data_IF_491878386383
#
_entry.id   IF_491878386383
#
_cell.length_a   1.000
_cell.length_b   1.000
_cell.length_c   1.000
_cell.angle_alpha   90.00
_cell.angle_beta   90.00
_cell.angle_gamma   90.00
#
_symmetry.space_group_name_H-M   'P 1'
#
loop_
_entity.id
_entity.type
_entity.pdbx_description
1 polymer ?
#
# COMPACT_ATOMS: atom_id res chain seq x y z
N UNK A 1 44.89 17.63 -6.39
CA UNK A 1 46.69 17.97 -7.08
C UNK A 1 46.53 16.25 -7.79
N UNK A 2 46.91 16.25 -9.10
CA UNK A 2 47.07 15.06 -9.84
C UNK A 2 45.90 14.52 -11.35
N UNK A 3 46.23 14.49 -12.02
CA UNK A 3 45.35 14.08 -13.06
C UNK A 3 45.62 12.27 -13.03
N UNK A 4 44.76 11.59 -13.94
CA UNK A 4 44.89 10.93 -15.50
C UNK A 4 43.92 10.98 -15.79
N UNK A 5 43.50 11.20 -17.25
CA UNK A 5 42.50 10.71 -18.27
C UNK A 5 41.61 9.28 -18.30
N UNK A 6 40.43 9.33 -18.74
CA UNK A 6 40.10 8.44 -19.82
C UNK A 6 38.95 9.03 -20.55
N UNK A 7 39.06 9.85 -21.89
CA UNK A 7 38.03 10.32 -22.85
C UNK A 7 36.94 9.85 -23.24
N UNK A 8 35.81 10.19 -23.70
CA UNK A 8 34.67 10.20 -24.85
C UNK A 8 33.61 11.30 -24.91
N UNK A 9 33.75 12.24 -25.21
CA UNK A 9 33.53 13.29 -25.42
C UNK A 9 33.06 13.90 -26.93
N UNK A 10 32.56 13.89 -27.78
CA UNK A 10 32.87 14.60 -29.08
C UNK A 10 32.20 13.71 -30.27
N UNK A 11 31.22 14.04 -30.67
CA UNK A 11 30.68 13.83 -31.74
C UNK A 11 29.12 14.27 -32.30
N UNK A 12 28.20 15.09 -31.81
CA UNK A 12 26.95 15.69 -32.23
C UNK A 12 27.51 17.68 -32.29
N UNK A 13 28.50 17.88 -32.09
CA UNK A 13 28.92 19.59 -32.49
C UNK A 13 29.84 19.52 -33.49
N UNK A 14 29.55 18.85 -34.85
CA UNK A 14 29.62 19.70 -36.02
C UNK A 14 29.02 18.95 -36.97
N UNK A 15 27.58 19.44 -37.21
CA UNK A 15 26.69 18.56 -38.54
C UNK A 15 25.53 19.94 -38.28
N UNK A 16 25.60 20.75 -37.64
CA UNK A 16 24.97 22.18 -38.02
C UNK A 16 25.91 23.78 -38.51
N UNK A 17 26.90 23.50 -38.55
CA UNK A 17 27.87 24.39 -38.86
C UNK A 17 28.41 24.10 -40.61
N UNK A 18 28.11 22.74 -41.24
CA UNK A 18 28.62 22.71 -42.82
C UNK A 18 27.54 22.59 -43.75
N UNK A 19 26.03 23.14 -43.08
CA UNK A 19 24.72 23.63 -44.25
C UNK A 19 24.86 24.87 -44.41
N UNK A 20 25.49 26.11 -43.52
CA UNK A 20 25.72 27.36 -43.55
C UNK A 20 26.96 27.66 -44.04
N UNK A 21 27.87 27.13 -43.63
CA UNK A 21 29.20 26.97 -44.26
C UNK A 21 29.26 27.03 -45.94
N UNK A 22 28.70 26.36 -46.84
CA UNK A 22 28.34 26.56 -48.31
C UNK A 22 28.01 27.39 -48.88
N UNK A 23 27.28 28.98 -48.21
CA UNK A 23 26.11 29.73 -49.00
C UNK A 23 27.21 30.85 -48.49
N UNK A 24 29.14 31.15 -47.62
CA UNK A 24 30.01 31.84 -47.79
C UNK A 24 30.83 31.99 -48.53
N UNK A 25 30.86 30.85 -49.46
CA UNK A 25 31.87 31.26 -50.74
C UNK A 25 31.32 31.94 -51.58
N UNK A 26 30.15 31.99 -51.91
CA UNK A 26 29.60 32.95 -53.16
C UNK A 26 28.98 34.16 -52.84
N UNK A 27 30.54 34.78 -52.00
CA UNK A 27 29.90 36.63 -51.84
C UNK A 27 30.83 37.11 -52.78
N UNK A 28 30.72 37.06 -54.21
CA UNK A 28 30.81 38.32 -55.12
C UNK A 28 30.07 38.56 -56.53
N UNK A 29 28.91 38.79 -56.45
CA UNK A 29 27.90 39.31 -57.20
C UNK A 29 27.21 40.35 -56.59
N UNK A 30 28.10 41.53 -57.04
CA UNK A 30 27.36 43.23 -56.51
C UNK A 30 26.32 42.96 -57.70
N UNK A 31 25.60 44.34 -56.58
CA UNK A 31 24.62 44.69 -57.27
C UNK A 31 24.27 45.52 -58.75
N UNK A 32 23.78 45.05 -59.96
CA UNK A 32 23.51 45.18 -61.13
C UNK A 32 24.25 43.54 -62.17
N UNK A 33 23.72 42.72 -62.24
CA UNK A 33 23.27 42.04 -63.05
C UNK A 33 22.72 40.74 -63.15
N UNK A 34 21.06 41.08 -63.36
CA UNK A 34 20.44 40.16 -63.40
C UNK A 34 19.57 39.74 -64.25
N UNK A 35 19.90 40.11 -65.79
CA UNK A 35 19.16 40.05 -67.33
C UNK A 35 19.63 38.74 -68.09
N UNK A 36 20.89 37.84 -67.45
CA UNK A 36 21.70 37.36 -68.17
C UNK A 36 20.52 36.06 -68.57
N UNK A 37 19.89 35.61 -69.24
CA UNK A 37 19.07 34.29 -69.71
C UNK A 37 19.88 33.51 -69.94
N UNK A 38 20.74 32.66 -69.27
CA UNK A 38 21.60 32.20 -69.64
C UNK A 38 21.78 30.53 -68.93
N UNK A 39 21.37 30.56 -67.81
CA UNK A 39 21.41 29.30 -66.74
C UNK A 39 20.53 29.25 -66.21
N UNK A 40 18.82 29.13 -66.53
CA UNK A 40 17.68 28.30 -66.31
C UNK A 40 18.08 26.73 -65.67
N UNK A 41 18.96 26.51 -66.55
CA UNK A 41 18.71 24.81 -66.71
C UNK A 41 19.37 23.98 -64.93
N UNK A 42 20.83 24.74 -64.79
CA UNK A 42 21.10 24.41 -64.07
C UNK A 42 20.63 24.86 -62.25
N UNK A 43 19.60 26.02 -62.70
CA UNK A 43 18.85 26.34 -61.15
C UNK A 43 17.76 25.45 -61.09
N UNK A 44 17.31 25.07 -61.91
CA UNK A 44 16.26 23.94 -62.29
C UNK A 44 16.86 22.59 -61.31
N UNK A 45 18.30 22.06 -62.18
CA UNK A 45 18.47 20.86 -61.47
C UNK A 45 19.12 21.05 -60.29
N UNK A 46 19.46 21.92 -59.61
CA UNK A 46 19.82 21.77 -58.42
C UNK A 46 18.11 21.83 -57.25
N UNK A 47 17.06 22.79 -57.87
CA UNK A 47 16.02 22.74 -56.99
C UNK A 47 15.39 21.66 -56.90
N UNK A 48 15.61 20.44 -58.25
CA UNK A 48 14.42 18.92 -58.44
C UNK A 48 15.76 18.33 -57.06
N UNK A 49 16.62 17.93 -57.57
CA UNK A 49 17.74 17.35 -57.10
C UNK A 49 17.48 17.76 -55.10
N UNK A 50 17.24 18.94 -54.96
CA UNK A 50 17.34 19.27 -52.98
C UNK A 50 15.71 18.75 -53.05
N UNK A 51 14.92 18.97 -54.22
CA UNK A 51 13.37 18.33 -53.42
C UNK A 51 13.08 16.71 -53.23
N UNK A 52 13.75 16.41 -54.68
CA UNK A 52 14.12 14.85 -54.37
C UNK A 52 14.88 14.62 -52.82
N UNK A 53 15.62 14.96 -52.60
CA UNK A 53 16.31 14.59 -51.29
C UNK A 53 15.82 14.99 -50.33
N UNK A 54 14.99 16.01 -50.09
CA UNK A 54 14.06 16.58 -49.09
C UNK A 54 13.15 15.93 -48.88
N UNK A 55 11.75 14.83 -50.10
CA UNK A 55 11.35 14.11 -49.62
C UNK A 55 11.42 12.88 -49.58
N UNK A 56 12.62 11.82 -49.43
CA UNK A 56 13.50 11.20 -49.52
C UNK A 56 13.59 10.66 -47.87
N UNK A 57 13.81 12.21 -47.28
CA UNK A 57 14.81 12.16 -45.90
C UNK A 57 12.93 12.15 -44.87
N UNK A 58 12.30 12.62 -45.55
CA UNK A 58 10.78 12.89 -44.73
C UNK A 58 10.50 11.84 -44.43
N UNK A 59 10.22 10.35 -45.73
CA UNK A 59 10.02 9.01 -45.57
C UNK A 59 10.45 8.32 -44.91
N UNK A 60 11.65 8.25 -44.24
CA UNK A 60 12.46 7.51 -43.31
C UNK A 60 12.21 8.21 -41.45
N UNK A 61 11.33 9.27 -41.41
CA UNK A 61 11.54 9.41 -39.85
C UNK A 61 9.82 8.66 -39.69
N UNK A 62 9.57 7.45 -40.02
CA UNK A 62 8.27 7.59 -39.11
C UNK A 62 7.93 7.26 -37.72
N UNK A 63 8.72 7.87 -36.90
CA UNK A 63 8.31 7.53 -35.55
C UNK A 63 7.29 6.93 -35.05
N UNK A 64 7.27 5.95 -34.77
CA UNK A 64 5.98 5.13 -33.98
C UNK A 64 6.43 5.78 -32.44
N UNK A 65 5.02 6.80 -32.41
CA UNK A 65 4.81 7.22 -31.31
C UNK A 65 4.97 6.29 -29.85
N UNK A 66 5.52 6.06 -29.62
CA UNK A 66 5.86 4.77 -27.91
C UNK A 66 4.28 5.63 -27.09
N UNK A 67 3.55 4.61 -27.45
CA UNK A 67 2.35 5.02 -26.61
C UNK A 67 2.60 5.01 -25.02
N UNK A 68 1.98 5.90 -23.98
CA UNK A 68 2.18 5.68 -22.65
C UNK A 68 0.61 5.60 -22.54
N UNK A 69 0.68 4.47 -22.04
CA UNK A 69 -0.29 3.68 -21.01
C UNK A 69 -0.09 3.83 -19.55
N UNK A 70 -0.64 4.40 -19.55
CA UNK A 70 -1.03 4.68 -17.87
C UNK A 70 -2.28 3.84 -17.30
N UNK A 71 -1.54 2.72 -16.32
CA UNK A 71 -2.67 1.67 -15.70
C UNK A 71 -2.76 1.63 -14.39
N UNK A 72 -3.61 1.53 -13.80
CA UNK A 72 -3.99 1.71 -12.59
C UNK A 72 -5.12 0.14 -11.93
N UNK A 73 -4.50 0.06 -10.94
CA UNK A 73 -5.09 -1.07 -10.03
C UNK A 73 -6.58 0.08 -9.39
N UNK A 74 -7.94 -0.25 -9.26
CA UNK A 74 -8.68 0.13 -8.52
C UNK A 74 -9.69 -0.68 -8.08
N UNK A 75 -9.75 -0.78 -6.38
CA UNK A 75 -10.77 -1.65 -5.67
C UNK A 75 -12.09 -0.49 -6.04
N UNK A 76 -13.19 -1.51 -6.26
CA UNK A 76 -14.26 -0.74 -6.36
C UNK A 76 -14.94 -0.54 -4.90
N UNK A 77 -15.70 0.26 -4.73
CA UNK A 77 -15.93 0.96 -3.37
C UNK A 77 -17.66 0.80 -3.90
N UNK A 78 -18.33 1.14 -2.61
CA UNK A 78 -20.00 1.45 -2.55
C UNK A 78 -20.14 2.66 -3.39
N UNK A 79 -21.45 1.85 -4.35
CA UNK A 79 -21.75 3.20 -5.17
C UNK A 79 -21.05 3.44 -6.43
N UNK A 80 -19.85 2.57 -6.51
CA UNK A 80 -19.40 2.39 -8.29
C UNK A 80 -19.84 1.63 -9.09
N UNK A 81 -20.09 2.51 -10.49
CA UNK A 81 -20.69 1.79 -11.31
C UNK A 81 -19.45 1.72 -12.21
N UNK A 82 -19.68 0.74 -13.56
CA UNK A 82 -18.29 0.91 -14.50
C UNK A 82 -18.26 2.41 -14.98
N UNK A 83 -19.63 2.95 -15.51
CA UNK A 83 -19.83 4.18 -15.91
C UNK A 83 -19.05 5.42 -14.71
N UNK A 84 -19.83 5.27 -13.55
CA UNK A 84 -18.95 6.67 -12.74
C UNK A 84 -17.09 6.45 -12.86
N UNK A 85 -16.83 5.13 -13.00
CA UNK A 85 -15.32 4.63 -13.15
C UNK A 85 -15.09 5.52 -14.30
N UNK A 86 -15.19 5.21 -15.55
CA UNK A 86 -15.32 5.34 -16.79
C UNK A 86 -14.98 7.10 -16.91
N UNK A 87 -15.95 7.56 -16.18
CA UNK A 87 -15.72 9.22 -16.37
C UNK A 87 -14.70 9.57 -14.97
N UNK A 88 -14.83 9.15 -14.27
CA UNK A 88 -13.49 9.62 -13.12
C UNK A 88 -12.52 8.94 -13.94
N UNK A 89 -12.04 8.41 -14.66
CA UNK A 89 -10.74 7.72 -15.19
C UNK A 89 -10.33 8.28 -16.41
N UNK A 90 -11.53 8.57 -17.66
CA UNK A 90 -11.46 8.92 -18.46
C UNK A 90 -11.06 8.36 -19.48
N UNK A 91 -11.74 7.20 -19.11
CA UNK A 91 -11.39 5.73 -20.38
C UNK A 91 -12.85 5.56 -20.78
N UNK A 92 -13.20 4.82 -21.38
CA UNK A 92 -14.45 4.13 -22.01
C UNK A 92 -14.87 2.94 -21.13
N UNK A 93 -16.32 2.66 -20.51
CA UNK A 93 -16.52 1.88 -20.15
C UNK A 93 -16.16 0.37 -21.15
N UNK A 94 -16.58 0.58 -22.11
CA UNK A 94 -15.54 -1.11 -23.23
C UNK A 94 -14.23 -1.48 -22.58
N UNK A 95 -13.59 -0.03 -22.49
CA UNK A 95 -12.45 -0.26 -22.36
C UNK A 95 -11.82 -1.14 -21.07
N UNK A 96 -12.72 -0.51 -19.80
CA UNK A 96 -12.61 -0.95 -18.85
C UNK A 96 -12.96 -2.62 -18.49
N UNK A 97 -14.02 -2.95 -19.14
CA UNK A 97 -14.58 -4.36 -19.46
C UNK A 97 -13.73 -5.35 -19.85
N UNK A 98 -12.73 -4.52 -21.49
CA UNK A 98 -11.87 -5.56 -21.79
C UNK A 98 -10.53 -5.87 -21.19
N UNK A 99 -10.07 -4.45 -19.97
CA UNK A 99 -9.07 -4.95 -19.68
C UNK A 99 -8.89 -5.62 -18.69
N UNK A 100 -10.28 -5.95 -17.95
CA UNK A 100 -10.66 -7.07 -16.66
C UNK A 100 -11.40 -8.26 -17.45
N UNK A 101 -11.71 -8.77 -18.38
CA UNK A 101 -12.04 -9.61 -19.12
C UNK A 101 -13.49 -9.89 -18.55
N UNK A 102 -14.56 -8.53 -18.42
CA UNK A 102 -15.63 -8.32 -18.05
C UNK A 102 -16.82 -8.52 -19.12
N UNK A 103 -17.80 -9.76 -18.64
CA UNK A 103 -18.39 -9.76 -20.00
C UNK A 103 -20.26 -8.69 -19.69
N UNK A 104 -19.85 -8.21 -18.45
CA UNK A 104 -20.98 -7.19 -18.15
C UNK A 104 -21.06 -5.98 -17.72
N UNK A 105 -21.49 -5.29 -17.13
CA UNK A 105 -20.86 -4.18 -16.00
C UNK A 105 -21.49 -3.65 -14.50
N UNK A 106 -21.59 -4.90 -14.52
CA UNK A 106 -22.33 -5.45 -12.85
C UNK A 106 -20.87 -5.52 -12.31
N UNK A 107 -20.23 -4.78 -11.30
CA UNK A 107 -19.02 -5.14 -10.37
C UNK A 107 -19.42 -5.15 -9.39
N UNK A 108 -18.59 -5.92 -8.41
CA UNK A 108 -18.87 -6.16 -6.94
C UNK A 108 -18.09 -5.04 -6.08
N UNK A 109 -18.83 -4.83 -5.06
CA UNK A 109 -17.88 -3.85 -3.80
C UNK A 109 -16.19 -4.75 -3.37
N UNK A 110 -15.29 -4.46 -3.69
CA UNK A 110 -13.95 -4.90 -3.17
C UNK A 110 -13.62 -5.61 -4.29
N UNK A 111 -14.22 -5.60 -5.78
CA UNK A 111 -13.61 -6.12 -6.75
C UNK A 111 -11.92 -5.62 -7.17
N UNK A 112 -11.42 -6.26 -7.82
CA UNK A 112 -10.09 -5.08 -8.31
C UNK A 112 -10.45 -5.11 -9.47
N UNK A 113 -10.36 -3.95 -10.66
CA UNK A 113 -10.50 -3.58 -11.63
C UNK A 113 -8.99 -2.65 -12.24
N UNK A 114 -8.27 -3.29 -13.17
CA UNK A 114 -7.54 -2.67 -14.10
C UNK A 114 -8.31 -1.93 -14.47
N UNK A 115 -7.48 -0.32 -14.97
CA UNK A 115 -7.96 0.64 -15.81
C UNK A 115 -6.89 1.28 -16.09
N UNK A 116 -6.50 1.23 -17.27
CA UNK A 116 -5.59 1.85 -18.59
C UNK A 116 -5.84 2.93 -19.22
N UNK A 117 -5.65 4.02 -19.06
CA UNK A 117 -5.68 5.26 -19.71
C UNK A 117 -4.59 5.55 -20.93
N UNK A 118 -5.05 6.03 -22.16
CA UNK A 118 -3.98 5.74 -23.16
C UNK A 118 -4.00 7.28 -23.33
N UNK A 119 -2.84 7.75 -23.24
CA UNK A 119 -2.56 9.63 -23.03
C UNK A 119 -1.73 9.47 -24.23
N UNK A 120 -2.59 10.38 -25.37
CA UNK A 120 -1.82 11.20 -26.40
C UNK A 120 -1.08 12.52 -26.07
N UNK A 121 0.15 12.63 -26.42
CA UNK A 121 0.79 12.97 -26.23
C UNK A 121 1.08 14.95 -26.58
N UNK A 122 -0.04 15.59 -26.81
CA UNK A 122 -0.22 16.58 -27.32
C UNK A 122 -1.07 17.64 -26.35
N UNK A 123 -1.22 17.16 -25.31
CA UNK A 123 -2.11 17.86 -23.99
C UNK A 123 -1.11 18.74 -22.76
N UNK A 124 -0.25 18.59 -22.81
CA UNK A 124 1.24 19.40 -21.57
C UNK A 124 1.20 20.20 -22.47
N UNK A 125 0.48 21.33 -22.83
CA UNK A 125 0.50 23.19 -23.01
C UNK A 125 -0.84 23.66 -22.07
N UNK A 126 -0.75 24.06 -20.75
CA UNK A 126 -1.53 25.09 -20.02
C UNK A 126 -2.63 24.15 -19.34
N UNK A 127 -2.38 24.23 -18.16
CA UNK A 127 -3.36 24.21 -17.02
C UNK A 127 -2.62 24.18 -15.87
N UNK A 128 -2.58 25.60 -15.06
CA UNK A 128 -2.24 25.48 -13.81
C UNK A 128 -3.11 25.22 -12.56
N UNK A 129 -2.61 24.72 -12.09
CA UNK A 129 -3.39 25.23 -10.60
C UNK A 129 -2.25 24.06 -9.27
N UNK A 130 -1.14 25.44 -8.83
CA UNK A 130 -0.79 25.78 -7.52
C UNK A 130 -1.69 25.28 -6.48
N UNK A 131 -0.60 24.15 -6.04
CA UNK A 131 -0.42 23.61 -4.43
C UNK A 131 1.13 23.57 -4.35
N UNK A 132 1.56 23.93 -3.36
CA UNK A 132 3.01 23.33 -2.70
C UNK A 132 3.96 23.58 -3.72
N UNK A 133 4.17 25.08 -2.96
CA UNK A 133 5.69 25.61 -2.86
C UNK A 133 5.90 25.80 -1.39
N UNK A 134 7.44 25.14 -0.93
CA UNK A 134 8.15 26.09 -0.42
C UNK A 134 9.60 25.95 -1.04
N UNK A 135 10.47 26.55 -0.76
CA UNK A 135 11.53 27.38 -1.68
C UNK A 135 12.67 26.39 -1.92
N UNK A 136 13.81 26.48 -2.42
CA UNK A 136 14.94 26.31 -2.63
C UNK A 136 15.93 25.23 -2.33
N UNK A 137 16.14 24.50 -3.35
CA UNK A 137 17.55 23.84 -3.68
C UNK A 137 17.58 23.47 -5.27
N UNK A 138 18.35 23.49 -5.74
CA UNK A 138 18.66 23.27 -6.98
C UNK A 138 19.24 21.67 -7.05
N UNK A 139 19.27 21.14 -8.34
CA UNK A 139 19.71 19.82 -8.73
C UNK A 139 18.86 18.47 -8.32
N UNK A 140 17.64 18.17 -9.25
CA UNK A 140 18.04 17.13 -9.88
C UNK A 140 17.01 16.83 -10.80
N UNK A 141 16.97 17.18 -12.47
CA UNK A 141 15.96 16.51 -13.17
C UNK A 141 17.13 15.60 -13.94
N UNK A 142 16.17 14.28 -13.92
CA UNK A 142 16.55 13.22 -14.93
C UNK A 142 17.01 11.78 -13.82
N UNK A 143 15.63 11.59 -13.49
CA UNK A 143 15.35 9.63 -13.33
C UNK A 143 14.08 9.30 -13.05
N UNK A 144 13.13 10.01 -12.92
CA UNK A 144 11.92 9.86 -12.69
C UNK A 144 11.00 8.74 -13.65
N UNK A 145 11.71 8.57 -14.69
CA UNK A 145 11.15 7.41 -15.90
C UNK A 145 11.54 6.01 -16.42
N UNK A 146 12.69 6.00 -15.41
CA UNK A 146 13.32 4.62 -15.09
C UNK A 146 12.30 3.62 -13.96
N UNK A 147 11.75 4.23 -13.07
CA UNK A 147 11.74 3.35 -11.67
C UNK A 147 10.18 2.99 -11.68
N UNK A 148 9.34 2.80 -12.99
CA UNK A 148 8.08 2.07 -12.88
C UNK A 148 7.77 0.76 -13.76
N UNK A 149 8.99 0.82 -14.52
CA UNK A 149 8.80 -0.49 -15.14
C UNK A 149 10.37 -1.78 -14.75
N UNK A 150 10.70 -1.27 -13.37
CA UNK A 150 11.88 -2.22 -12.49
C UNK A 150 11.47 -3.13 -11.66
N UNK A 151 9.91 -3.09 -10.74
CA UNK A 151 9.69 -3.37 -9.40
C UNK A 151 9.61 -5.48 -9.76
N UNK A 152 9.51 -5.71 -10.81
CA UNK A 152 9.64 -7.18 -10.94
C UNK A 152 10.34 -7.89 -12.00
N UNK A 153 11.32 -7.37 -11.84
CA UNK A 153 12.46 -8.23 -12.04
C UNK A 153 13.80 -8.44 -11.38
N UNK A 154 13.92 -9.45 -10.64
CA UNK A 154 14.92 -10.62 -9.97
C UNK A 154 16.56 -9.73 -9.88
N UNK A 155 16.49 -9.50 -8.81
CA UNK A 155 17.83 -9.24 -7.92
C UNK A 155 18.72 -9.89 -8.13
N UNK A 156 19.61 -10.16 -9.71
CA UNK A 156 20.63 -10.89 -10.10
C UNK A 156 21.69 -10.45 -9.78
N UNK A 157 23.02 -11.42 -9.15
CA UNK A 157 23.48 -11.37 -8.30
C UNK A 157 24.80 -10.11 -8.75
N UNK A 158 24.64 -9.25 -9.13
CA UNK A 158 25.26 -8.06 -9.02
C UNK A 158 24.95 -6.74 -8.96
N UNK A 159 23.64 -6.62 -8.84
CA UNK A 159 22.88 -5.56 -8.22
C UNK A 159 22.62 -5.50 -6.25
N UNK A 160 22.23 -7.02 -6.06
CA UNK A 160 22.01 -7.74 -4.38
C UNK A 160 23.17 -6.90 -3.48
N UNK A 161 24.27 -6.92 -3.35
CA UNK A 161 25.35 -5.64 -3.00
C UNK A 161 25.19 -4.51 -2.43
N UNK A 162 24.57 -3.76 -3.79
CA UNK A 162 24.23 -2.61 -3.58
C UNK A 162 22.96 -2.21 -2.82
N UNK A 163 22.07 -3.15 -3.28
CA UNK A 163 21.20 -3.13 -2.28
C UNK A 163 21.32 -3.87 -1.05
N UNK A 164 21.39 -4.50 -0.55
CA UNK A 164 22.28 -4.81 0.48
C UNK A 164 22.79 -3.85 1.41
N UNK A 165 24.00 -3.33 0.79
CA UNK A 165 24.96 -2.06 1.46
C UNK A 165 23.62 -0.60 1.93
N UNK A 166 22.98 -0.54 0.91
CA UNK A 166 21.54 0.78 1.47
C UNK A 166 20.83 0.17 2.42
N UNK A 167 20.45 -1.43 2.21
CA UNK A 167 19.38 -1.54 3.95
C UNK A 167 20.48 -1.76 5.21
N UNK A 168 21.76 -1.99 4.63
CA UNK A 168 21.97 -1.96 6.61
C UNK A 168 22.91 -0.11 6.18
N UNK A 169 22.73 0.58 5.65
CA UNK A 169 23.00 1.98 6.06
C UNK A 169 21.97 2.76 6.11
N UNK A 170 20.82 2.12 5.31
CA UNK A 170 19.67 2.78 5.97
C UNK A 170 19.19 2.83 7.67
N UNK A 171 19.18 1.42 8.08
CA UNK A 171 18.76 0.87 9.26
C UNK A 171 19.94 1.70 10.54
N UNK A 172 20.76 2.57 10.01
CA UNK A 172 21.74 3.10 10.89
C UNK A 172 20.96 4.61 11.14
N UNK A 173 20.44 4.60 10.29
CA UNK A 173 19.37 6.12 10.58
C UNK A 173 18.65 5.74 12.71
N UNK A 174 18.43 4.46 12.66
CA UNK A 174 18.53 4.56 14.46
C UNK A 174 19.61 3.97 14.85
N UNK A 175 19.43 4.66 16.21
CA UNK A 175 20.05 4.26 17.04
C UNK A 175 19.57 3.34 18.66
N UNK A 176 20.29 2.25 18.71
CA UNK A 176 19.57 1.75 20.03
C UNK A 176 20.57 1.37 20.92
N UNK A 177 19.73 1.94 22.22
CA UNK A 177 20.85 2.03 23.28
C UNK A 177 20.31 1.01 23.77
N UNK A 178 20.97 -0.10 24.96
CA UNK A 178 19.90 -1.30 25.96
C UNK A 178 20.52 -0.90 27.34
N UNK A 179 20.09 -0.80 28.12
CA UNK A 179 19.87 -0.71 29.44
C UNK A 179 19.70 -2.19 30.59
N UNK A 180 20.26 -2.96 30.85
CA UNK A 180 20.16 -4.22 31.52
C UNK A 180 19.94 -3.99 33.16
N UNK A 181 18.44 -4.67 33.27
CA UNK A 181 17.82 -4.52 34.84
C UNK A 181 18.05 -5.93 35.20
N UNK A 182 17.76 -6.11 36.90
CA UNK A 182 17.33 -7.24 37.27
C UNK A 182 16.33 -6.86 38.10
N UNK A 183 14.90 -7.69 38.40
CA UNK A 183 14.49 -7.38 39.63
C UNK A 183 14.38 -9.35 40.11
N UNK A 184 12.79 -9.08 41.18
CA UNK A 184 12.37 -10.42 42.04
C UNK A 184 12.07 -11.21 40.74
N UNK A 185 11.98 -10.90 39.51
CA UNK A 185 10.90 -11.37 38.63
C UNK A 185 11.86 -12.35 37.07
N UNK A 186 13.01 -11.59 37.58
CA UNK A 186 14.36 -12.12 36.40
C UNK A 186 14.70 -11.12 36.40
N UNK A 187 16.03 -10.95 34.63
CA UNK A 187 16.55 -10.04 34.11
C UNK A 187 15.68 -9.53 33.02
N UNK A 188 15.73 -8.34 32.89
CA UNK A 188 15.33 -7.60 31.46
C UNK A 188 16.24 -6.39 31.02
N UNK A 189 16.10 -6.10 29.51
CA UNK A 189 16.29 -4.79 29.09
C UNK A 189 15.48 -3.87 28.92
N UNK A 190 15.20 -2.73 28.49
CA UNK A 190 15.30 -1.42 27.97
C UNK A 190 15.90 -1.40 26.96
N UNK A 191 15.10 -0.65 26.18
CA UNK A 191 15.66 -0.63 24.80
C UNK A 191 15.19 0.83 24.29
N UNK A 192 16.18 1.68 24.47
CA UNK A 192 15.41 3.01 23.62
C UNK A 192 15.62 3.59 22.28
N UNK A 193 15.26 3.74 21.67
CA UNK A 193 15.56 3.95 19.89
C UNK A 193 15.67 5.42 19.60
N UNK A 194 16.88 5.99 19.04
CA UNK A 194 16.76 7.54 18.50
C UNK A 194 16.96 7.78 17.56
N UNK A 195 15.75 8.11 16.53
CA UNK A 195 15.93 8.86 14.88
C UNK A 195 16.67 9.87 14.69
N UNK A 196 17.48 10.34 13.87
CA UNK A 196 18.01 12.12 13.91
C UNK A 196 17.98 12.25 15.43
N UNK A 197 18.78 12.13 16.44
CA UNK A 197 19.22 12.36 17.57
C UNK A 197 18.26 12.83 18.57
N UNK A 198 17.15 12.16 18.48
CA UNK A 198 15.47 12.82 19.30
C UNK A 198 15.43 11.18 19.73
N UNK A 199 14.75 10.94 20.64
CA UNK A 199 14.08 9.56 21.17
C UNK A 199 12.86 9.35 20.76
N UNK A 200 12.80 8.27 20.20
CA UNK A 200 11.81 7.87 19.30
C UNK A 200 10.67 7.22 19.75
N UNK A 201 11.23 5.78 20.70
CA UNK A 201 10.24 5.19 21.70
C UNK A 201 11.68 4.48 22.65
N UNK A 202 10.85 4.21 23.94
CA UNK A 202 11.29 3.50 24.77
C UNK A 202 10.85 2.17 24.91
N UNK A 203 11.01 0.70 25.32
CA UNK A 203 10.25 -0.33 25.19
C UNK A 203 11.64 -1.48 26.42
N UNK A 204 10.30 -2.33 26.85
CA UNK A 204 11.57 -3.95 27.26
C UNK A 204 11.36 -5.24 26.94
N UNK A 205 12.12 -5.45 26.72
CA UNK A 205 11.56 -7.22 26.89
C UNK A 205 11.12 -7.58 28.12
N UNK A 206 11.15 -9.12 27.46
CA UNK A 206 10.49 -9.69 28.83
C UNK A 206 9.20 -9.29 28.88
N UNK A 207 8.56 -9.74 28.30
CA UNK A 207 6.44 -9.04 28.27
C UNK A 207 6.35 -10.38 29.34
N UNK A 208 5.61 -9.99 30.95
CA UNK A 208 5.14 -11.46 31.61
C UNK A 208 3.35 -11.39 30.92
N UNK A 209 3.66 -12.45 30.29
CA UNK A 209 2.28 -12.93 29.92
C UNK A 209 2.40 -14.82 29.34
N UNK A 210 1.63 -15.17 29.87
CA UNK A 210 0.82 -16.26 29.51
C UNK A 210 1.05 -16.73 28.05
N UNK A 211 1.02 -16.24 27.53
CA UNK A 211 1.43 -15.92 25.86
C UNK A 211 2.88 -15.81 25.05
N UNK A 212 3.38 -15.36 25.74
CA UNK A 212 4.92 -14.96 25.78
C UNK A 212 5.56 -16.54 24.73
N UNK A 213 5.67 -16.36 23.86
CA UNK A 213 6.90 -16.85 23.30
C UNK A 213 7.93 -16.94 23.12
N UNK A 214 8.37 -15.76 23.11
CA UNK A 214 9.86 -15.06 23.19
C UNK A 214 10.23 -14.39 24.09
N UNK A 215 11.11 -14.78 25.48
CA UNK A 215 11.37 -13.49 26.49
C UNK A 215 12.01 -12.56 25.81
N UNK A 216 12.56 -12.38 24.78
CA UNK A 216 13.23 -11.24 24.45
C UNK A 216 12.27 -10.66 22.96
N UNK A 217 11.33 -10.71 22.82
CA UNK A 217 10.43 -10.11 22.17
C UNK A 217 9.88 -9.10 22.81
N UNK A 218 9.34 -7.99 22.42
CA UNK A 218 8.76 -6.54 22.89
C UNK A 218 7.42 -6.15 22.77
N UNK A 219 6.95 -5.46 23.92
CA UNK A 219 5.42 -4.99 23.43
C UNK A 219 5.69 -3.31 23.35
N UNK A 220 5.61 -2.46 22.49
CA UNK A 220 5.28 -1.09 22.35
C UNK A 220 4.21 -0.76 22.33
N UNK A 221 3.42 0.23 23.15
CA UNK A 221 2.34 0.59 23.24
C UNK A 221 2.22 2.08 23.40
N UNK A 222 2.96 2.92 22.98
CA UNK A 222 2.95 3.98 22.29
C UNK A 222 2.07 4.99 21.14
N UNK A 223 1.57 4.47 21.01
CA UNK A 223 0.70 4.40 19.63
C UNK A 223 -0.43 5.27 19.80
N UNK A 224 -0.79 6.57 19.06
CA UNK A 224 -2.54 7.40 19.50
C UNK A 224 -3.56 5.92 18.40
N UNK A 225 -4.15 6.06 19.78
CA UNK A 225 -5.66 5.19 19.26
C UNK A 225 -6.26 6.20 18.26
N UNK A 226 -6.78 5.41 17.45
CA UNK A 226 -7.57 5.87 16.00
C UNK A 226 -8.79 6.08 16.46
N UNK A 227 -9.27 7.49 16.60
CA UNK A 227 -10.62 7.86 16.74
C UNK A 227 -11.94 7.99 15.79
N UNK A 228 -12.76 8.23 16.14
CA UNK A 228 -13.90 8.15 15.68
C UNK A 228 -14.19 9.31 14.59
N UNK A 229 -13.50 10.82 15.10
CA UNK A 229 -13.93 12.06 14.63
C UNK A 229 -12.22 12.19 13.31
N UNK A 230 -11.30 11.05 13.63
CA UNK A 230 -10.44 10.83 12.66
C UNK A 230 -10.55 10.14 11.78
N UNK A 231 -11.42 9.17 11.24
CA UNK A 231 -11.91 8.45 10.25
C UNK A 231 -13.11 8.69 10.07
N UNK A 232 -14.24 9.69 10.20
CA UNK A 232 -15.11 10.68 10.11
C UNK A 232 -14.48 11.52 9.15
N UNK A 233 -13.52 12.16 9.62
CA UNK A 233 -13.06 13.02 8.90
C UNK A 233 -12.12 12.35 7.10
N UNK A 234 -12.13 10.57 7.07
CA UNK A 234 -11.02 10.36 6.20
C UNK A 234 -12.23 9.73 5.11
N UNK A 235 -13.91 10.33 5.36
CA UNK A 235 -15.21 10.20 4.60
C UNK A 235 -15.90 9.19 4.49
N UNK A 236 -15.17 8.22 5.80
CA UNK A 236 -16.37 7.32 6.27
C UNK A 236 -17.71 7.38 6.76
N UNK A 237 -18.30 6.49 6.40
CA UNK A 237 -19.93 6.73 7.24
C UNK A 237 -19.98 6.40 8.93
N UNK A 238 -20.74 6.89 9.44
CA UNK A 238 -20.45 7.05 11.02
C UNK A 238 -20.75 5.35 11.74
N UNK A 239 -20.66 4.40 10.92
CA UNK A 239 -21.28 2.86 11.31
C UNK A 239 -19.58 2.44 11.18
N UNK A 240 -18.86 2.69 10.11
CA UNK A 240 -17.45 2.69 10.06
C UNK A 240 -16.33 2.99 11.20
N UNK A 241 -16.98 4.85 10.85
CA UNK A 241 -16.26 5.53 11.80
C UNK A 241 -16.24 4.83 13.66
N UNK A 242 -17.39 4.85 13.83
CA UNK A 242 -17.79 3.87 15.24
C UNK A 242 -17.48 2.56 15.17
N UNK A 243 -17.10 1.83 14.44
CA UNK A 243 -16.86 0.36 15.06
C UNK A 243 -15.30 0.10 14.53
N UNK A 244 -14.35 0.95 13.64
CA UNK A 244 -13.32 1.05 13.82
C UNK A 244 -12.88 1.92 14.83
N UNK A 245 -13.29 2.61 15.34
CA UNK A 245 -12.76 3.30 16.75
C UNK A 245 -12.76 2.96 18.16
N UNK A 246 -14.16 1.80 18.08
CA UNK A 246 -14.35 1.18 19.25
C UNK A 246 -13.28 0.13 18.94
N UNK A 247 -12.91 -1.11 17.91
CA UNK A 247 -11.70 -1.73 17.67
C UNK A 247 -10.55 -1.21 17.96
N UNK A 248 -9.94 0.18 17.50
CA UNK A 248 -8.77 0.34 18.47
C UNK A 248 -8.72 1.11 19.88
N UNK A 249 -10.47 1.48 20.42
CA UNK A 249 -9.86 1.29 21.72
C UNK A 249 -9.76 0.28 22.61
N UNK A 250 -9.86 -1.08 21.89
CA UNK A 250 -10.02 -2.26 22.30
C UNK A 250 -8.30 -2.86 21.60
N UNK A 251 -8.16 -2.80 21.14
CA UNK A 251 -6.68 -3.23 20.52
C UNK A 251 -5.27 -2.49 20.83
N UNK A 252 -5.13 -1.77 19.70
CA UNK A 252 -4.24 -0.80 19.89
C UNK A 252 -4.45 0.90 19.01
N UNK A 253 -3.09 1.59 19.39
CA UNK A 253 -3.00 2.79 18.46
C UNK A 253 -2.05 2.04 17.55
N UNK A 254 -2.12 3.31 16.59
CA UNK A 254 -1.11 3.25 15.10
C UNK A 254 -0.01 3.07 15.09
N UNK A 255 0.97 3.21 16.06
CA UNK A 255 2.23 2.63 16.02
C UNK A 255 2.82 1.18 17.17
N UNK A 256 1.16 0.77 17.65
CA UNK A 256 1.68 -0.40 18.78
C UNK A 256 2.46 -1.51 18.14
N UNK A 257 3.39 -2.27 18.44
CA UNK A 257 3.81 -3.43 18.23
C UNK A 257 3.71 -4.33 19.30
N UNK A 258 3.46 -5.32 18.93
CA UNK A 258 3.25 -7.03 19.05
C UNK A 258 4.52 -7.71 18.80
N UNK A 259 5.48 -8.44 19.87
CA UNK A 259 6.19 -9.40 18.98
C UNK A 259 6.69 -10.32 19.94
N UNK A 260 6.10 -10.64 21.42
CA UNK A 260 6.18 -11.07 22.01
C UNK A 260 5.45 -12.91 22.26
N UNK A 261 4.12 -12.71 21.38
CA UNK A 261 3.53 -13.74 21.48
C UNK A 261 3.68 -14.80 20.10
N UNK A 262 4.58 -14.54 19.29
CA UNK A 262 4.93 -14.97 18.02
C UNK A 262 4.49 -14.95 16.44
N UNK A 263 3.21 -13.38 17.12
CA UNK A 263 2.28 -13.31 15.63
C UNK A 263 3.16 -12.22 14.79
N UNK A 264 4.17 -11.45 15.75
CA UNK A 264 4.53 -10.16 14.84
C UNK A 264 2.87 -9.40 14.49
N UNK A 265 2.85 -8.53 15.48
CA UNK A 265 1.52 -7.89 15.15
C UNK A 265 1.78 -5.98 15.23
N UNK A 266 1.37 -5.31 14.26
CA UNK A 266 1.81 -4.33 14.15
C UNK A 266 0.35 -3.27 14.16
N UNK A 267 0.02 -2.07 14.77
CA UNK A 267 -0.70 -0.96 14.51
C UNK A 267 -2.09 -1.12 15.43
N UNK A 268 -2.97 -0.30 14.60
CA UNK A 268 -4.72 -0.22 15.92
C UNK A 268 -5.00 -1.50 15.68
N UNK A 269 -5.13 -2.28 14.79
CA UNK A 269 -5.99 -3.19 15.37
C UNK A 269 -5.32 -4.41 15.22
N UNK A 270 -3.74 -4.80 15.18
CA UNK A 270 -2.86 -5.59 15.36
C UNK A 270 -2.71 -6.77 14.21
N UNK A 271 -2.39 -5.49 12.79
CA UNK A 271 -2.19 -6.63 11.60
C UNK A 271 -1.10 -7.52 11.87
N UNK A 272 -1.16 -8.71 11.62
CA UNK A 272 -0.26 -9.86 12.08
C UNK A 272 0.65 -10.17 11.01
N UNK A 273 2.31 -10.44 10.89
CA UNK A 273 2.80 -10.95 10.23
C UNK A 273 2.48 -12.58 9.48
N UNK A 274 2.71 -13.26 10.96
CA UNK A 274 2.36 -14.40 10.58
C UNK A 274 0.61 -14.91 10.21
N UNK A 275 -0.08 -14.08 10.41
CA UNK A 275 -1.48 -14.60 9.50
C UNK A 275 -1.82 -13.68 8.44
N UNK A 276 -1.04 -13.23 7.97
CA UNK A 276 -0.87 -12.28 6.62
C UNK A 276 -1.53 -10.99 6.71
N UNK A 277 -2.61 -10.41 7.53
CA UNK A 277 -3.43 -9.09 7.44
C UNK A 277 -1.68 -8.08 7.66
N UNK A 278 -0.88 -8.53 7.83
CA UNK A 278 -0.24 -7.85 8.14
C UNK A 278 0.42 -7.27 6.44
N UNK A 279 0.81 -8.27 5.74
CA UNK A 279 0.94 -8.45 4.46
C UNK A 279 0.22 -7.63 2.86
N UNK A 280 -1.03 -7.75 3.67
CA UNK A 280 -2.19 -6.84 2.91
C UNK A 280 -2.09 -5.93 3.23
N UNK A 281 -2.27 -5.26 4.57
CA UNK A 281 -1.85 -3.62 5.12
C UNK A 281 -0.64 -3.35 4.28
N UNK A 282 0.27 -4.10 3.92
CA UNK A 282 1.74 -3.58 3.21
C UNK A 282 1.54 -3.16 1.38
N UNK A 283 1.01 -4.18 1.33
CA UNK A 283 0.67 -4.71 -0.14
C UNK A 283 -0.16 -3.00 -0.60
N UNK A 284 -1.44 -2.68 0.10
CA UNK A 284 -1.98 -1.78 -0.30
C UNK A 284 -1.36 -0.53 0.03
N UNK A 285 -0.57 -0.16 0.86
CA UNK A 285 0.31 0.45 1.15
C UNK A 285 1.29 1.18 -0.06
N UNK A 286 1.81 0.15 -0.43
CA UNK A 286 2.46 -0.21 -1.82
C UNK A 286 1.80 0.29 -2.91
N UNK A 287 0.96 0.40 -3.02
CA UNK A 287 -0.44 0.45 -4.49
C UNK A 287 -0.94 1.99 -3.52
N UNK A 288 -1.35 2.49 -2.82
CA UNK A 288 -1.70 3.49 -2.86
C UNK A 288 -0.80 4.76 -2.11
N UNK A 289 0.67 4.57 -1.76
CA UNK A 289 1.78 5.47 -1.95
C UNK A 289 2.78 4.94 -1.51
N UNK A 290 3.41 4.68 -2.74
CA UNK A 290 4.64 3.73 -2.79
C UNK A 290 5.76 4.64 -2.12
N UNK A 291 5.96 5.93 -2.23
CA UNK A 291 6.85 7.19 -1.33
C UNK A 291 6.61 6.64 0.13
N UNK A 292 6.03 6.75 0.97
CA UNK A 292 6.11 5.73 1.87
C UNK A 292 6.07 4.83 2.61
N UNK A 293 5.48 3.66 1.21
CA UNK A 293 6.19 2.33 1.48
C UNK A 293 7.85 2.05 1.66
N UNK A 294 7.71 3.10 0.48
CA UNK A 294 9.84 3.15 0.41
C UNK A 294 10.52 3.23 1.56
N UNK A 295 10.14 4.74 2.10
CA UNK A 295 10.22 5.30 3.23
C UNK A 295 10.71 4.76 4.56
N UNK A 296 9.46 3.80 4.38
CA UNK A 296 9.23 2.83 5.72
C UNK A 296 9.26 1.57 6.18
N UNK A 297 9.65 0.98 4.67
CA UNK A 297 9.73 -0.41 4.55
C UNK A 297 10.68 -0.72 3.87
N UNK A 298 10.15 -0.63 2.47
CA UNK A 298 11.74 -1.14 1.55
C UNK A 298 12.86 -0.91 1.90
N UNK A 299 13.18 0.70 2.44
CA UNK A 299 14.37 1.73 2.40
C UNK A 299 15.15 -0.13 3.71
N UNK A 300 14.48 -0.38 4.68
CA UNK A 300 15.48 -1.18 5.64
C UNK A 300 14.92 -2.52 5.37
N UNK A 301 14.25 -2.88 4.17
CA UNK A 301 14.77 -4.14 3.46
C UNK A 301 13.66 -5.15 4.16
N UNK A 302 12.45 -4.46 4.19
CA UNK A 302 11.14 -4.88 4.64
C UNK A 302 10.36 -4.64 3.16
N UNK A 303 10.12 -5.96 2.63
CA UNK A 303 9.52 -5.79 1.30
C UNK A 303 8.09 -6.78 1.06
N UNK A 304 7.12 -6.70 0.27
CA UNK A 304 6.10 -7.05 0.11
C UNK A 304 6.67 -7.54 -1.31
N UNK A 305 6.20 -8.92 -1.28
CA UNK A 305 6.01 -9.94 -2.10
C UNK A 305 4.68 -10.80 -2.51
N UNK A 306 4.00 -11.75 -3.76
CA UNK A 306 3.33 -12.16 -3.84
C UNK A 306 3.64 -13.58 -4.51
N UNK A 307 3.14 -14.64 -3.52
CA UNK A 307 2.88 -15.74 -4.20
C UNK A 307 1.74 -16.45 -4.50
N UNK A 308 2.26 -17.71 -5.04
CA UNK A 308 0.85 -18.41 -5.94
C UNK A 308 0.98 -19.69 -4.43
N UNK A 309 -0.32 -20.03 -3.64
CA UNK A 309 -0.62 -21.19 -2.92
C UNK A 309 -0.84 -22.40 -3.63
N UNK A 310 -1.04 -23.99 -2.88
CA UNK A 310 -0.99 -25.10 -3.55
C UNK A 310 -2.49 -24.94 -3.89
N UNK A 311 -3.80 -23.60 -3.90
CA UNK A 311 -4.65 -23.54 -4.39
C UNK A 311 -4.57 -22.75 -5.37
N UNK A 312 -3.59 -22.52 -6.19
CA UNK A 312 -3.28 -21.99 -7.41
C UNK A 312 -3.84 -20.20 -6.68
N UNK A 313 -3.97 -19.95 -5.63
CA UNK A 313 -4.77 -18.79 -5.49
C UNK A 313 -2.88 -17.66 -4.92
N UNK A 314 -3.16 -16.37 -5.62
CA UNK A 314 -2.42 -15.09 -5.44
C UNK A 314 -2.52 -14.76 -3.91
N UNK A 315 -1.33 -14.88 -3.10
CA UNK A 315 -1.04 -14.37 -1.85
C UNK A 315 -0.46 -13.32 -1.95
N UNK A 316 -0.39 -12.57 -0.93
CA UNK A 316 0.74 -11.53 -0.48
C UNK A 316 1.79 -12.31 0.95
N UNK A 317 3.25 -11.67 0.68
CA UNK A 317 3.78 -12.29 2.27
C UNK A 317 4.70 -10.82 2.15
N UNK A 318 5.21 -10.80 3.30
CA UNK A 318 6.35 -9.58 3.68
C UNK A 318 8.03 -10.49 3.63
N UNK A 319 8.38 -9.96 3.38
CA UNK A 319 10.06 -10.23 3.50
C UNK A 319 10.90 -10.23 3.74
N UNK A 320 12.09 -10.10 4.59
CA UNK A 320 12.58 -9.27 5.10
C UNK A 320 14.70 -9.87 4.46
N UNK A 321 15.11 -8.56 4.11
CA UNK A 321 16.72 -9.03 3.88
C UNK A 321 17.80 -8.47 4.81
N UNK A 322 18.32 -9.45 5.00
CA UNK A 322 19.39 -9.52 6.08
C UNK A 322 20.60 -10.13 5.53
N UNK A 323 21.10 -8.96 5.01
CA UNK A 323 22.41 -8.55 4.02
C UNK A 323 23.78 -9.50 5.13
N UNK A 324 23.58 -9.42 6.42
CA UNK A 324 24.72 -9.52 7.14
C UNK A 324 24.24 -11.64 7.29
N UNK A 325 23.22 -12.15 6.66
CA UNK A 325 23.36 -13.54 6.97
C UNK A 325 22.78 -13.86 7.60
N UNK A 326 21.49 -13.85 8.11
CA UNK A 326 20.54 -14.06 9.52
C UNK A 326 20.58 -15.97 9.01
N UNK A 327 21.07 -16.62 9.73
CA UNK A 327 21.51 -17.85 10.13
C UNK A 327 21.76 -18.60 8.51
N UNK A 328 22.35 -18.01 7.98
CA UNK A 328 22.90 -17.96 6.91
C UNK A 328 22.36 -18.11 5.43
N UNK A 329 20.88 -16.93 5.72
CA UNK A 329 20.34 -16.48 4.64
C UNK A 329 20.29 -14.78 4.50
N UNK A 330 20.48 -14.38 3.00
CA UNK A 330 19.94 -13.03 3.01
C UNK A 330 18.80 -12.47 2.76
N UNK A 331 17.48 -13.44 2.33
CA UNK A 331 16.17 -13.26 2.43
C UNK A 331 15.03 -14.27 3.65
N UNK A 332 14.35 -13.50 4.35
CA UNK A 332 13.90 -14.05 5.30
C UNK A 332 12.20 -14.17 4.79
N UNK A 333 11.70 -15.39 4.94
CA UNK A 333 10.30 -15.20 5.36
C UNK A 333 9.36 -16.17 6.47
N UNK A 334 8.96 -16.01 6.23
CA UNK A 334 7.60 -16.13 7.50
C UNK A 334 8.50 -16.04 8.94
N UNK A 335 8.13 -17.10 9.70
CA UNK A 335 8.61 -16.91 11.06
C UNK A 335 9.98 -16.56 10.99
N UNK A 336 10.76 -16.38 10.19
CA UNK A 336 12.69 -15.83 10.11
C UNK A 336 12.15 -14.32 10.40
N UNK A 337 10.86 -14.04 9.72
CA UNK A 337 10.73 -12.24 9.06
C UNK A 337 10.61 -11.67 10.96
N UNK A 338 9.74 -12.31 11.67
CA UNK A 338 9.27 -12.09 13.08
C UNK A 338 10.43 -12.24 13.54
N UNK A 339 11.62 -13.55 13.73
CA UNK A 339 12.68 -13.52 15.22
C UNK A 339 13.57 -12.58 14.45
N UNK A 340 13.70 -12.49 12.93
CA UNK A 340 14.77 -10.92 12.77
C UNK A 340 13.96 -9.64 13.19
N UNK A 341 12.83 -9.30 13.53
CA UNK A 341 12.75 -7.76 13.73
C UNK A 341 12.74 -8.34 15.44
N UNK A 342 12.98 -9.03 16.03
CA UNK A 342 12.95 -9.56 17.27
C UNK A 342 14.22 -8.89 17.55
N UNK A 343 15.52 -9.75 16.43
CA UNK A 343 16.68 -9.85 17.22
C UNK A 343 17.68 -8.16 16.39
N UNK A 344 16.66 -8.06 15.59
CA UNK A 344 17.24 -6.61 14.92
C UNK A 344 16.11 -5.60 15.68
N UNK A 345 17.13 -4.42 16.67
CA UNK A 345 16.21 -3.63 17.14
C UNK A 345 15.75 -2.25 16.74
N UNK A 346 16.50 -2.45 15.77
CA UNK A 346 16.29 -0.86 14.52
C UNK A 346 14.95 -1.08 13.96
N UNK A 347 14.47 -2.41 13.64
CA UNK A 347 13.10 -2.39 12.41
C UNK A 347 12.19 -1.67 13.15
N UNK A 348 11.94 -1.99 14.76
CA UNK A 348 10.81 -1.30 15.38
C UNK A 348 10.86 0.38 15.37
N UNK A 349 12.02 0.78 14.91
CA UNK A 349 12.12 2.48 14.56
C UNK A 349 11.50 2.52 13.34
N UNK A 350 11.40 2.14 12.30
CA UNK A 350 10.66 1.91 11.36
C UNK A 350 9.25 1.63 11.04
N UNK A 351 9.19 0.63 11.78
CA UNK A 351 7.90 0.07 12.12
C UNK A 351 6.74 1.53 13.21
N UNK A 352 7.61 2.01 14.35
CA UNK A 352 6.92 2.82 14.81
C UNK A 352 6.34 4.02 14.40
N UNK A 353 8.05 4.97 13.34
CA UNK A 353 7.18 5.60 12.44
C UNK A 353 6.35 5.43 11.12
N UNK A 354 6.22 3.90 10.62
CA UNK A 354 5.30 3.72 9.82
C UNK A 354 3.88 3.71 10.37
N UNK A 355 3.52 3.52 11.59
CA UNK A 355 2.27 3.73 12.27
C UNK A 355 1.67 5.07 12.18
N UNK A 356 2.73 6.01 12.50
CA UNK A 356 2.36 7.56 12.54
C UNK A 356 1.97 7.69 10.90
N UNK A 357 2.21 7.76 10.24
CA UNK A 357 2.32 8.00 8.51
C UNK A 357 1.41 8.03 7.71
N UNK A 358 1.12 6.22 8.62
CA UNK A 358 -0.08 5.31 7.73
C UNK A 358 -1.33 5.26 8.44
N UNK A 359 -1.56 5.96 9.20
CA UNK A 359 -3.41 5.97 9.73
C UNK A 359 -4.38 6.02 9.08
N UNK A 360 -4.45 6.46 7.94
CA UNK A 360 -5.27 6.49 6.80
C UNK A 360 -5.33 5.31 6.48
N UNK A 361 -4.06 4.56 5.78
CA UNK A 361 -3.61 2.98 4.92
C UNK A 361 -4.18 2.22 5.94
N UNK A 362 -3.91 2.34 7.23
CA UNK A 362 -4.36 1.36 8.33
C UNK A 362 -6.06 1.39 8.42
N UNK A 363 -6.65 2.45 8.15
CA UNK A 363 -8.07 2.03 8.31
C UNK A 363 -8.83 1.78 7.20
N UNK A 364 -8.21 2.37 5.99
CA UNK A 364 -8.89 1.18 4.64
C UNK A 364 -8.80 -0.06 4.61
N UNK A 365 -6.93 -0.74 4.98
CA UNK A 365 -7.01 -1.84 5.13
C UNK A 365 -7.57 -2.48 6.04
N UNK A 366 -8.03 -2.13 7.36
CA UNK A 366 -9.02 -2.53 8.49
C UNK A 366 -10.19 -2.79 7.61
N UNK A 367 -10.92 -1.58 6.99
CA UNK A 367 -12.25 -1.64 6.27
C UNK A 367 -11.83 -2.52 5.29
N UNK A 368 -11.48 -3.37 4.23
CA UNK A 368 -11.64 -4.42 3.58
C UNK A 368 -11.05 -5.55 4.25
N UNK A 369 -10.46 -5.48 5.50
CA UNK A 369 -9.88 -7.05 5.69
C UNK A 369 -10.62 -7.54 6.73
N UNK A 370 -11.86 -6.53 7.55
CA UNK A 370 -12.28 -6.69 8.32
C UNK A 370 -14.04 -6.32 8.42
N UNK A 371 -13.98 -5.03 8.28
CA UNK A 371 -15.61 -4.37 8.05
C UNK A 371 -16.25 -4.61 7.13
N UNK A 372 -16.16 -5.02 6.30
CA UNK A 372 -16.54 -5.40 4.76
C UNK A 372 -16.89 -6.65 4.53
N UNK A 373 -15.87 -7.45 5.16
CA UNK A 373 -16.29 -9.32 5.16
C UNK A 373 -17.19 -9.59 6.40
N UNK A 374 -17.16 -8.76 7.20
CA UNK A 374 -17.92 -9.00 8.83
C UNK A 374 -19.76 -8.25 8.54
N UNK A 375 -19.64 -7.62 7.56
CA UNK A 375 -20.83 -6.93 7.27
C UNK A 375 -21.35 -8.37 5.52
N UNK A 376 -20.75 -9.01 5.53
CA UNK A 376 -21.34 -9.75 3.96
C UNK A 376 -21.38 -11.18 4.71
N UNK A 377 -21.21 -11.15 6.24
CA UNK A 377 -21.19 -13.08 6.68
C UNK A 377 -22.72 -13.63 6.49
N UNK A 378 -22.44 -14.62 5.90
CA UNK A 378 -23.79 -15.71 5.45
C UNK A 378 -23.66 -16.78 6.81
N UNK A 379 -24.82 -16.35 7.37
CA UNK A 379 -24.85 -17.13 8.69
C UNK A 379 -25.46 -18.29 8.34
N UNK A 380 -24.78 -20.32 8.48
CA UNK A 380 -26.15 -21.01 8.49
C UNK A 380 -26.51 -21.47 9.96
N UNK A 381 -27.67 -21.54 10.17
CA UNK A 381 -28.30 -21.29 11.29
C UNK A 381 -28.93 -22.90 11.34
N UNK A 382 -29.00 -23.50 12.50
CA UNK A 382 -29.56 -24.88 12.56
C UNK A 382 -30.93 -24.70 12.41
N UNK A 383 -31.75 -25.70 11.81
CA UNK A 383 -33.34 -25.58 11.41
C UNK A 383 -33.22 -24.74 10.10
N UNK A 384 -32.53 -23.94 9.52
CA UNK A 384 -32.79 -23.04 8.16
C UNK A 384 -31.94 -23.88 7.07
N UNK A 385 -33.12 -23.89 5.88
CA UNK A 385 -32.61 -24.34 4.77
C UNK A 385 -31.51 -23.36 4.73
N UNK A 386 -31.21 -22.31 4.26
CA UNK A 386 -30.34 -21.74 3.38
C UNK A 386 -30.13 -20.76 4.35
N UNK A 387 -28.78 -20.04 4.21
CA UNK A 387 -28.24 -18.85 4.85
C UNK A 387 -28.43 -17.70 4.79
N UNK A 388 -28.52 -17.10 5.87
CA UNK A 388 -29.11 -15.83 6.80
C UNK A 388 -27.77 -14.61 6.44
N UNK A 389 -27.71 -13.37 5.66
CA UNK A 389 -27.22 -12.54 5.64
C UNK A 389 -27.34 -11.64 6.75
N UNK A 390 -26.24 -11.28 7.79
CA UNK A 390 -25.52 -10.61 8.80
C UNK A 390 -26.53 -9.08 8.66
N UNK A 391 -26.83 -8.88 7.68
CA UNK A 391 -27.31 -7.10 7.48
C UNK A 391 -28.38 -7.35 8.47
N UNK A 392 -29.50 -8.85 8.13
CA UNK A 392 -30.96 -9.16 8.23
C UNK A 392 -30.92 -9.43 10.22
N UNK A 393 -29.78 -9.79 10.48
CA UNK A 393 -29.57 -9.93 12.27
C UNK A 393 -29.34 -8.42 12.74
N UNK A 394 -27.85 -7.80 12.21
CA UNK A 394 -27.48 -6.99 12.90
C UNK A 394 -27.78 -5.58 12.04
N UNK A 395 -28.74 -4.78 12.82
CA UNK A 395 -29.33 -3.93 11.70
C UNK A 395 -28.84 -2.53 12.66
N UNK A 396 -28.22 -2.24 13.57
CA UNK A 396 -28.22 -1.00 13.95
C UNK A 396 -26.60 -0.94 14.37
N UNK A 397 -25.35 0.89 14.53
CA UNK A 397 -24.37 0.92 14.63
C UNK A 397 -24.05 -0.16 15.31
N UNK A 398 -24.70 -0.46 16.46
CA UNK A 398 -23.97 -1.72 17.81
C UNK A 398 -23.86 -3.09 17.03
N UNK A 399 -24.99 -3.42 16.14
CA UNK A 399 -24.63 -5.17 15.56
C UNK A 399 -23.23 -4.52 14.55
N UNK A 400 -23.37 -3.79 14.00
CA UNK A 400 -22.17 -3.76 13.28
C UNK A 400 -20.71 -3.32 13.69
N UNK A 401 -20.96 -2.72 14.76
CA UNK A 401 -19.94 -3.16 15.71
C UNK A 401 -19.37 -4.10 15.95
N UNK A 402 -20.40 -4.90 16.69
CA UNK A 402 -19.69 -6.40 17.45
C UNK A 402 -19.74 -7.07 16.82
N UNK A 403 -19.99 -7.05 15.64
CA UNK A 403 -19.87 -7.92 14.44
C UNK A 403 -18.34 -7.56 13.58
N UNK A 404 -17.93 -6.34 14.00
CA UNK A 404 -16.38 -5.71 12.86
C UNK A 404 -15.50 -6.17 14.29
N UNK A 405 -15.83 -6.17 15.53
CA UNK A 405 -14.58 -5.86 16.57
C UNK A 405 -14.84 -7.75 16.88
N UNK A 406 -15.59 -8.95 16.88
CA UNK A 406 -15.34 -10.07 16.63
C UNK A 406 -14.72 -10.82 15.43
N UNK A 407 -15.17 -9.80 14.35
CA UNK A 407 -14.06 -10.46 12.91
C UNK A 407 -12.81 -9.83 12.93
N UNK A 408 -12.14 -8.74 14.15
CA UNK A 408 -10.86 -8.21 14.54
C UNK A 408 -10.82 -9.55 15.12
N UNK A 409 -10.73 -9.50 16.03
CA UNK A 409 -10.26 -10.40 17.29
C UNK A 409 -10.34 -12.14 17.32
N UNK A 410 -11.65 -12.44 16.31
CA UNK A 410 -11.37 -13.63 16.19
C UNK A 410 -11.41 -14.18 14.52
N UNK A 411 -10.69 -12.82 13.78
CA UNK A 411 -11.00 -13.53 12.13
C UNK A 411 -12.54 -13.50 11.89
N UNK A 412 -12.62 -13.16 10.46
CA UNK A 412 -14.00 -13.12 10.30
C UNK A 412 -15.10 -14.66 10.24
N UNK A 413 -13.99 -15.52 9.66
CA UNK A 413 -14.43 -16.73 9.65
C UNK A 413 -14.57 -17.34 11.46
N UNK A 414 -14.19 -16.78 12.69
CA UNK A 414 -14.10 -17.39 13.81
C UNK A 414 -15.27 -16.53 14.44
N UNK A 415 -15.07 -15.21 13.94
CA UNK A 415 -16.40 -14.08 14.06
C UNK A 415 -17.91 -14.91 13.60
N UNK A 416 -18.02 -15.34 12.73
CA UNK A 416 -19.05 -16.50 12.17
C UNK A 416 -19.57 -17.52 12.98
N UNK A 417 -18.67 -18.58 12.69
CA UNK A 417 -18.79 -19.63 14.01
C UNK A 417 -19.06 -19.17 15.47
N UNK A 418 -18.41 -18.36 15.98
CA UNK A 418 -19.07 -17.74 17.01
C UNK A 418 -20.24 -17.12 17.53
N UNK A 419 -20.36 -16.66 16.61
CA UNK A 419 -21.94 -15.95 16.42
C UNK A 419 -23.24 -17.09 16.08
N UNK A 420 -22.76 -18.14 15.08
CA UNK A 420 -23.80 -19.00 14.36
C UNK A 420 -23.69 -20.23 15.98
N UNK A 421 -22.75 -19.85 16.60
CA UNK A 421 -22.51 -21.36 18.07
C UNK A 421 -24.09 -19.94 19.21
N UNK A 422 -23.81 -18.96 19.31
CA UNK A 422 -24.73 -18.24 20.10
C UNK A 422 -25.99 -17.97 19.65
N UNK A 423 -26.50 -17.87 18.49
CA UNK A 423 -27.97 -17.21 18.17
C UNK A 423 -28.51 -18.88 17.72
N UNK A 424 -27.96 -20.01 17.70
CA UNK A 424 -28.07 -21.32 17.69
C UNK A 424 -28.76 -21.81 19.45
N UNK A 425 -27.95 -21.54 20.09
CA UNK A 425 -28.20 -21.70 21.82
C UNK A 425 -29.24 -20.38 21.95
N UNK A 426 -29.53 -19.29 21.27
CA UNK A 426 -30.33 -18.78 21.74
C UNK A 426 -31.99 -19.04 20.95
N UNK A 427 -31.97 -19.56 20.08
CA UNK A 427 -32.88 -19.36 19.10
C UNK A 427 -33.80 -21.65 19.55
N UNK A 428 -32.78 -22.17 20.23
CA UNK A 428 -33.25 -23.50 20.52
C UNK A 428 -35.05 -23.74 20.92
N UNK A 429 -35.63 -22.63 21.22
CA UNK A 429 -37.33 -22.96 21.40
C UNK A 429 -37.77 -21.85 20.95
N UNK A 430 -37.50 -20.84 19.74
CA UNK A 430 -37.90 -20.18 18.96
C UNK A 430 -38.16 -20.05 18.04
N UNK A 431 -39.27 -20.08 16.86
CA UNK A 431 -39.56 -19.84 15.49
C UNK A 431 -38.31 -19.10 14.84
N UNK A 432 -37.44 -19.42 14.11
CA UNK A 432 -36.58 -19.27 13.65
C UNK A 432 -36.64 -18.38 11.99
N UNK A 433 -38.07 -17.76 11.94
CA UNK A 433 -38.42 -17.03 11.30
C UNK A 433 -38.32 -15.77 12.34
N UNK A 434 -38.72 -15.69 13.20
CA UNK A 434 -38.19 -14.73 14.27
C UNK A 434 -36.64 -13.86 14.65
N UNK A 435 -35.91 -14.57 14.35
CA UNK A 435 -34.37 -14.03 14.04
C UNK A 435 -34.34 -12.50 13.76
N UNK A 436 -34.88 -11.94 12.62
CA UNK A 436 -35.09 -10.67 12.07
C UNK A 436 -35.17 -9.59 13.35
N UNK A 437 -35.89 -10.34 14.37
CA UNK A 437 -36.74 -9.38 15.07
C UNK A 437 -36.24 -9.61 16.40
N UNK A 438 -34.88 -10.04 16.68
CA UNK A 438 -34.48 -10.01 17.88
C UNK A 438 -33.48 -9.03 17.80
N UNK A 439 -33.70 -7.79 18.76
CA UNK A 439 -32.61 -6.60 18.91
C UNK A 439 -31.19 -6.86 19.00
N UNK A 440 -30.70 -6.10 18.22
CA UNK A 440 -29.07 -6.23 18.28
C UNK A 440 -28.79 -6.49 19.87
N UNK A 441 -28.91 -5.67 20.75
CA UNK A 441 -29.15 -5.81 22.08
C UNK A 441 -28.99 -7.28 22.99
N UNK A 442 -30.45 -7.30 22.65
CA UNK A 442 -30.38 -9.02 22.88
C UNK A 442 -29.69 -9.70 22.29
N UNK A 443 -28.83 -9.87 21.38
CA UNK A 443 -27.99 -10.64 20.41
C UNK A 443 -26.73 -10.44 21.18
N UNK A 444 -26.21 -9.75 21.48
CA UNK A 444 -24.76 -8.35 21.83
C UNK A 444 -24.80 -9.67 23.78
N UNK A 445 -26.02 -9.49 24.38
CA UNK A 445 -26.32 -10.16 25.87
C UNK A 445 -26.59 -11.83 25.71
N UNK A 446 -26.76 -12.03 24.63
CA UNK A 446 -26.78 -13.69 24.25
C UNK A 446 -24.76 -13.83 23.93
N UNK A 447 -24.03 -13.33 22.97
CA UNK A 447 -22.71 -13.72 22.78
C UNK A 447 -22.17 -13.24 24.36
N UNK A 448 -22.20 -12.56 25.36
CA UNK A 448 -21.64 -12.24 26.46
C UNK A 448 -22.04 -13.52 27.02
N UNK A 449 -23.22 -13.77 26.93
CA UNK A 449 -23.79 -15.13 27.93
C UNK A 449 -23.43 -16.73 27.54
N UNK A 450 -23.44 -16.49 25.96
CA UNK A 450 -22.99 -17.77 25.30
C UNK A 450 -21.54 -18.23 25.31
N UNK A 451 -20.64 -17.41 24.92
CA UNK A 451 -19.95 -17.18 24.66
C UNK A 451 -18.13 -17.77 25.38
N UNK A 452 -17.49 -18.84 25.11
CA UNK A 452 -16.65 -19.29 25.53
C UNK A 452 -15.31 -18.67 26.27
N UNK A 453 -15.24 -16.94 25.28
CA UNK A 453 -13.89 -16.72 24.94
C UNK A 453 -14.17 -15.40 26.16
N UNK A 454 -13.12 -15.34 27.34
CA UNK A 454 -13.57 -14.23 27.99
C UNK A 454 -13.41 -12.78 27.20
N UNK A 455 -11.86 -12.60 26.37
CA UNK A 455 -11.54 -11.51 25.79
C UNK A 455 -13.33 -10.79 24.97
N UNK A 456 -13.92 -11.89 24.24
CA UNK A 456 -15.32 -11.30 24.02
C UNK A 456 -15.66 -10.92 24.13
N UNK A 457 -16.19 -11.81 25.82
CA UNK A 457 -17.29 -11.18 26.92
C UNK A 457 -17.03 -9.76 26.91
N UNK A 458 -15.87 -9.56 27.81
CA UNK A 458 -15.35 -7.89 27.72
C UNK A 458 -15.57 -7.43 27.32
N UNK A 459 -15.38 -6.74 25.80
CA UNK A 459 -15.67 -5.95 24.92
C UNK A 459 -16.78 -6.29 24.68
N UNK A 460 -17.71 -7.05 24.50
CA UNK A 460 -19.04 -7.36 24.41
C UNK A 460 -19.93 -6.52 25.40
N UNK A 461 -19.35 -6.55 26.89
CA UNK A 461 -19.79 -5.56 28.03
C UNK A 461 -19.25 -4.30 27.57
N UNK A 462 -17.76 -3.85 27.00
CA UNK A 462 -18.19 -2.77 26.99
C UNK A 462 -18.67 -1.69 25.95
N UNK A 463 -19.12 -2.69 25.04
CA UNK A 463 -20.32 -2.49 23.75
C UNK A 463 -20.85 -1.31 24.07
N UNK A 464 -22.03 -2.81 24.78
CA UNK A 464 -23.22 -2.19 26.10
C UNK A 464 -22.87 -1.43 26.90
N UNK A 465 -21.79 -1.07 27.46
CA UNK A 465 -21.79 0.27 28.35
C UNK A 465 -21.48 1.53 27.93
N UNK A 466 -20.56 1.66 27.00
CA UNK A 466 -20.38 2.86 26.16
C UNK A 466 -22.27 3.12 25.58
N UNK A 467 -23.12 1.77 24.93
CA UNK A 467 -24.19 2.14 24.77
C UNK A 467 -25.42 3.14 25.95
N UNK A 468 -24.88 2.68 26.59
CA UNK A 468 -26.38 2.96 27.73
C UNK A 468 -25.35 4.70 28.39
N UNK A 469 -24.24 5.12 27.75
CA UNK A 469 -24.23 6.29 27.89
C UNK A 469 -24.67 7.64 26.84
N UNK A 470 -25.36 6.95 25.78
CA UNK A 470 -25.51 7.62 24.66
C UNK A 470 -26.89 7.80 24.70
N UNK A 471 -27.87 7.21 25.09
CA UNK A 471 -29.21 6.99 25.40
C UNK A 471 -29.74 8.18 26.64
#
# INVERSE_FOLDING_TARGET
>A
MTKVNKTFTGKVLPFLFSIFGLFGLFGIINSNDCNNRSNLNSQKFFCTLFLLIFTSFISLNKVSAEEIVESKVYVVKRGDTLYKLSKNFGVSVNEILDQNNLSHTNILIGQRLIISKRVERNTFRNTSTEWLRPSNSQNTQNNSQQVLRHSNQNYSNSNSAMAFYGFQMARNDFQVYKQSHSNQNGEFNWFTITHKGRVLASFRDHVESKYSFRKDGILYSGGQKITYDYIKNLNYDENISYALAFVSSNEGGASDLNFYDGAGSFGFIQFTIKYGSFAKYVALLKEQDYPTYYNYLEKYGIVHEQYINEKGLLMDKVVVYAPEGYKGRTKLEGNMVINYIIDNKKLYGALIMLGQATKATQVESAYQQYYLPAQNLELQLEGMRRSINIDKIFKTKFGKTAITDLSVKLGVHGAKMELEKVLNKMIRNVNYSNIKYISDYAIIKAIIKYSSNPLVKKRMTKLLNGSAQQS
#
